data_IF_517943371250
#
_entry.id   IF_517943371250
#
_cell.length_a   1.000
_cell.length_b   1.000
_cell.length_c   1.000
_cell.angle_alpha   90.00
_cell.angle_beta   90.00
_cell.angle_gamma   90.00
#
_symmetry.space_group_name_H-M   'P 1'
#
loop_
_entity.id
_entity.type
_entity.pdbx_description
1 polymer ?
2 non-polymer ?
3 water ?
#
# COMPACT_ATOMS: atom_id res chain seq x y z
N UNK A 1 11.09 -1.48 -1.76
CA UNK A 1 11.77 -2.56 -1.00
C UNK A 1 11.16 -2.66 0.39
N UNK A 2 11.14 -3.87 0.93
CA UNK A 2 10.58 -4.07 2.26
C UNK A 2 11.58 -4.74 3.19
N UNK A 3 11.44 -4.49 4.50
CA UNK A 3 12.33 -5.10 5.50
C UNK A 3 12.11 -6.61 5.35
N UNK A 4 13.09 -7.42 5.76
CA UNK A 4 12.98 -8.88 5.65
C UNK A 4 11.91 -9.55 6.51
N UNK A 5 11.55 -8.93 7.63
CA UNK A 5 10.56 -9.52 8.53
C UNK A 5 9.11 -9.49 8.02
N UNK A 6 8.87 -8.86 6.88
CA UNK A 6 7.52 -8.79 6.34
C UNK A 6 7.35 -9.57 5.03
N UNK A 7 6.17 -10.15 4.85
CA UNK A 7 5.83 -10.86 3.62
C UNK A 7 5.31 -9.70 2.77
N UNK A 8 5.09 -9.93 1.48
CA UNK A 8 4.59 -8.86 0.63
C UNK A 8 3.25 -8.33 1.12
N UNK A 9 2.38 -9.23 1.57
CA UNK A 9 1.08 -8.83 2.08
C UNK A 9 1.22 -8.01 3.37
N UNK A 10 2.13 -8.43 4.25
CA UNK A 10 2.31 -7.69 5.49
C UNK A 10 2.86 -6.28 5.21
N UNK A 11 3.66 -6.16 4.15
CA UNK A 11 4.22 -4.87 3.75
C UNK A 11 3.12 -4.04 3.10
N UNK A 12 2.29 -4.68 2.27
CA UNK A 12 1.18 -3.99 1.62
C UNK A 12 0.31 -3.38 2.71
N UNK A 13 0.04 -4.17 3.75
CA UNK A 13 -0.77 -3.72 4.87
C UNK A 13 -0.12 -2.54 5.61
N UNK A 14 1.19 -2.65 5.85
CA UNK A 14 1.93 -1.61 6.54
C UNK A 14 1.98 -0.33 5.71
N UNK A 15 2.10 -0.47 4.39
CA UNK A 15 2.18 0.68 3.51
C UNK A 15 0.86 1.33 3.07
N UNK A 16 -0.17 0.51 2.85
CA UNK A 16 -1.43 1.00 2.30
C UNK A 16 -2.73 0.83 3.05
N UNK A 17 -2.68 0.19 4.21
CA UNK A 17 -3.89 -0.02 4.99
C UNK A 17 -3.81 0.52 6.43
N UNK A 18 -2.73 0.20 7.14
CA UNK A 18 -2.59 0.67 8.53
C UNK A 18 -2.00 2.07 8.67
N UNK A 19 -2.80 3.09 8.37
CA UNK A 19 -2.32 4.46 8.52
C UNK A 19 -2.35 4.72 10.02
N UNK A 20 -1.19 4.59 10.67
CA UNK A 20 -1.10 4.73 12.12
C UNK A 20 -1.52 6.08 12.69
N UNK A 21 -1.62 7.07 11.81
CA UNK A 21 -2.05 8.41 12.21
C UNK A 21 -2.73 9.03 10.99
N UNK A 22 -3.77 9.81 11.22
CA UNK A 22 -4.48 10.43 10.11
C UNK A 22 -3.62 11.53 9.48
N UNK A 23 -2.48 11.81 10.09
CA UNK A 23 -1.57 12.83 9.60
C UNK A 23 -0.47 12.13 8.80
N UNK A 24 -0.19 12.57 7.58
CA UNK A 24 0.84 11.91 6.77
C UNK A 24 2.25 11.92 7.35
N UNK A 25 2.67 13.04 7.93
CA UNK A 25 4.02 13.09 8.49
C UNK A 25 4.26 11.97 9.51
N UNK A 26 3.32 11.77 10.44
CA UNK A 26 3.46 10.71 11.45
C UNK A 26 3.29 9.31 10.84
N UNK A 27 2.26 9.12 10.01
CA UNK A 27 2.02 7.83 9.36
C UNK A 27 3.23 7.39 8.54
N UNK A 28 3.85 8.33 7.83
CA UNK A 28 5.00 7.99 7.00
C UNK A 28 6.25 7.59 7.78
N UNK A 29 6.38 8.04 9.02
CA UNK A 29 7.55 7.67 9.82
C UNK A 29 7.68 6.15 9.93
N UNK A 30 6.54 5.47 9.98
CA UNK A 30 6.55 4.02 10.08
C UNK A 30 7.17 3.38 8.82
N UNK A 31 6.70 3.78 7.65
CA UNK A 31 7.23 3.23 6.40
C UNK A 31 8.70 3.62 6.23
N UNK A 32 8.98 4.90 6.45
CA UNK A 32 10.33 5.44 6.31
C UNK A 32 11.34 4.81 7.26
N UNK A 33 10.94 4.59 8.51
CA UNK A 33 11.84 3.99 9.48
C UNK A 33 12.09 2.53 9.12
N UNK A 34 11.17 1.91 8.39
CA UNK A 34 11.33 0.53 7.99
C UNK A 34 12.16 0.42 6.71
N UNK A 35 11.91 1.34 5.78
CA UNK A 35 12.60 1.38 4.50
C UNK A 35 13.97 2.05 4.55
N UNK A 36 14.21 2.82 5.61
CA UNK A 36 15.47 3.55 5.79
C UNK A 36 15.66 4.62 4.72
N UNK A 37 14.56 5.29 4.36
CA UNK A 37 14.59 6.35 3.36
C UNK A 37 13.20 6.97 3.33
N UNK A 38 13.12 8.25 2.98
CA UNK A 38 11.82 8.91 2.93
C UNK A 38 11.14 8.71 1.59
N UNK A 39 10.13 7.85 1.60
CA UNK A 39 9.37 7.55 0.42
C UNK A 39 8.76 8.86 -0.08
N UNK A 40 8.89 9.11 -1.38
CA UNK A 40 8.40 10.34 -1.98
C UNK A 40 6.89 10.47 -2.09
N UNK A 41 6.23 9.35 -2.31
CA UNK A 41 4.78 9.33 -2.47
C UNK A 41 4.20 8.01 -1.99
N UNK A 42 3.11 8.09 -1.24
CA UNK A 42 2.49 6.88 -0.74
C UNK A 42 1.01 7.06 -0.41
N UNK A 43 0.20 6.13 -0.90
CA UNK A 43 -1.25 6.15 -0.68
C UNK A 43 -1.74 5.19 0.39
N UNK A 44 -2.60 5.69 1.27
CA UNK A 44 -3.22 4.88 2.31
C UNK A 44 -4.70 4.79 1.92
N UNK A 45 -5.20 3.57 1.73
CA UNK A 45 -6.61 3.38 1.39
C UNK A 45 -7.42 3.30 2.69
N UNK A 46 -8.50 4.07 2.80
CA UNK A 46 -9.32 4.01 4.00
C UNK A 46 -10.33 2.89 3.81
N UNK A 47 -9.83 1.67 3.94
CA UNK A 47 -10.61 0.46 3.76
C UNK A 47 -9.97 -0.63 4.62
N UNK A 48 -10.62 -1.78 4.70
CA UNK A 48 -10.11 -2.89 5.50
C UNK A 48 -9.30 -3.89 4.68
N UNK A 49 -8.42 -4.60 5.37
CA UNK A 49 -7.60 -5.60 4.72
C UNK A 49 -8.50 -6.65 4.08
N UNK A 50 -9.56 -7.04 4.79
CA UNK A 50 -10.47 -8.05 4.27
C UNK A 50 -11.16 -7.55 3.00
N UNK A 51 -11.50 -6.26 2.96
CA UNK A 51 -12.12 -5.64 1.79
C UNK A 51 -11.21 -5.78 0.56
N UNK A 52 -9.94 -5.45 0.73
CA UNK A 52 -8.98 -5.54 -0.37
C UNK A 52 -8.79 -6.99 -0.81
N UNK A 53 -8.72 -7.90 0.15
CA UNK A 53 -8.57 -9.32 -0.18
C UNK A 53 -9.73 -9.71 -1.09
N UNK A 54 -10.92 -9.23 -0.77
CA UNK A 54 -12.06 -9.54 -1.61
C UNK A 54 -11.95 -8.92 -3.00
N UNK A 55 -11.31 -7.75 -3.11
CA UNK A 55 -11.12 -7.12 -4.41
C UNK A 55 -10.19 -8.01 -5.23
N UNK A 56 -9.28 -8.70 -4.56
CA UNK A 56 -8.38 -9.62 -5.23
C UNK A 56 -9.20 -10.69 -5.96
N UNK A 57 -10.44 -10.88 -5.53
CA UNK A 57 -11.31 -11.88 -6.15
C UNK A 57 -12.01 -11.38 -7.39
N UNK A 58 -11.84 -10.09 -7.70
CA UNK A 58 -12.46 -9.50 -8.88
C UNK A 58 -11.69 -9.99 -10.09
N UNK A 59 -12.24 -9.78 -11.29
CA UNK A 59 -11.56 -10.24 -12.50
C UNK A 59 -10.15 -9.74 -12.65
N UNK A 60 -9.26 -10.60 -13.13
CA UNK A 60 -7.88 -10.22 -13.35
C UNK A 60 -7.80 -9.18 -14.45
N UNK A 61 -6.84 -8.28 -14.33
CA UNK A 61 -6.64 -7.24 -15.32
C UNK A 61 -5.15 -6.86 -15.37
N UNK A 62 -4.73 -6.29 -16.50
CA UNK A 62 -3.34 -5.90 -16.64
C UNK A 62 -3.01 -4.76 -15.66
N UNK A 63 -1.85 -4.85 -15.02
CA UNK A 63 -1.40 -3.82 -14.07
C UNK A 63 -0.91 -2.60 -14.85
N UNK A 64 -1.61 -1.46 -14.74
CA UNK A 64 -1.14 -0.27 -15.48
C UNK A 64 0.28 0.17 -15.15
N UNK A 65 0.76 -0.14 -13.95
CA UNK A 65 2.12 0.24 -13.55
C UNK A 65 3.19 -0.77 -13.98
N UNK A 66 2.78 -2.00 -14.25
CA UNK A 66 3.69 -3.03 -14.78
C UNK A 66 2.90 -3.81 -15.81
N UNK A 67 2.88 -3.25 -17.01
CA UNK A 67 2.18 -3.77 -18.17
C UNK A 67 2.37 -5.27 -18.43
N UNK A 68 3.47 -5.86 -17.96
CA UNK A 68 3.67 -7.28 -18.21
C UNK A 68 2.94 -8.19 -17.23
N UNK A 69 2.39 -7.61 -16.16
CA UNK A 69 1.69 -8.40 -15.14
C UNK A 69 0.17 -8.43 -15.28
N UNK A 70 -0.41 -9.60 -15.05
CA UNK A 70 -1.84 -9.81 -15.18
C UNK A 70 -2.48 -10.21 -13.84
N UNK A 71 -1.81 -9.90 -12.74
CA UNK A 71 -2.32 -10.25 -11.42
C UNK A 71 -2.98 -9.07 -10.70
N UNK A 72 -3.43 -8.09 -11.46
CA UNK A 72 -4.07 -6.94 -10.84
C UNK A 72 -5.58 -7.06 -10.82
N UNK A 73 -6.20 -6.30 -9.92
CA UNK A 73 -7.66 -6.31 -9.74
C UNK A 73 -8.18 -4.90 -9.43
N UNK A 74 -9.29 -4.55 -10.05
CA UNK A 74 -9.91 -3.23 -9.91
C UNK A 74 -10.97 -3.25 -8.81
N UNK A 75 -10.94 -2.26 -7.92
CA UNK A 75 -11.89 -2.18 -6.82
C UNK A 75 -13.36 -2.12 -7.26
N UNK A 76 -13.65 -1.61 -8.45
CA UNK A 76 -15.05 -1.58 -8.86
C UNK A 76 -15.92 -0.61 -8.07
N UNK A 77 -15.38 -0.09 -6.98
CA UNK A 77 -16.08 0.90 -6.16
C UNK A 77 -15.02 1.86 -5.60
N UNK A 78 -15.34 3.15 -5.54
CA UNK A 78 -14.40 4.16 -5.04
C UNK A 78 -14.29 4.08 -3.52
N UNK A 79 -13.10 4.35 -2.99
CA UNK A 79 -12.93 4.33 -1.55
C UNK A 79 -12.23 5.60 -1.11
N UNK A 80 -12.44 6.01 0.15
CA UNK A 80 -11.76 7.22 0.61
C UNK A 80 -10.30 6.82 0.79
N UNK A 81 -9.39 7.73 0.48
CA UNK A 81 -7.97 7.44 0.63
C UNK A 81 -7.23 8.73 0.97
N UNK A 82 -6.00 8.59 1.45
CA UNK A 82 -5.18 9.76 1.75
C UNK A 82 -3.84 9.53 1.06
N UNK A 83 -3.44 10.49 0.23
CA UNK A 83 -2.17 10.39 -0.49
C UNK A 83 -1.15 11.30 0.18
N UNK A 84 -0.03 10.71 0.57
CA UNK A 84 1.04 11.44 1.22
C UNK A 84 2.12 11.78 0.21
N UNK A 85 2.56 13.04 0.24
CA UNK A 85 3.59 13.56 -0.65
C UNK A 85 4.68 14.17 0.20
N UNK A 86 5.92 13.79 -0.07
CA UNK A 86 7.07 14.30 0.68
C UNK A 86 7.28 15.80 0.38
N UNK A 87 7.26 16.63 1.42
CA UNK A 87 7.45 18.06 1.25
C UNK A 87 8.81 18.48 1.78
N UNK A 88 9.36 17.66 2.68
CA UNK A 88 10.66 17.95 3.27
C UNK A 88 11.60 16.75 3.25
N UNK A 89 12.21 16.44 2.08
CA UNK A 89 13.13 15.30 1.97
C UNK A 89 14.30 15.51 2.91
N UNK A 90 14.72 14.45 3.59
CA UNK A 90 15.82 14.55 4.54
C UNK A 90 16.68 13.27 4.52
N UNK A 91 17.41 13.04 3.41
CA UNK A 91 18.28 11.87 3.21
C UNK A 91 19.25 11.52 4.34
N UNK A 92 19.59 12.49 5.18
CA UNK A 92 20.52 12.24 6.27
C UNK A 92 19.82 11.95 7.59
N UNK A 93 18.62 12.50 7.78
CA UNK A 93 17.88 12.27 9.01
C UNK A 93 16.39 12.12 8.74
N UNK A 94 16.03 10.94 8.22
CA UNK A 94 14.66 10.60 7.86
C UNK A 94 13.55 10.83 8.89
N UNK A 95 13.89 10.93 10.17
CA UNK A 95 12.85 11.19 11.16
C UNK A 95 12.44 12.66 11.01
N UNK A 96 13.19 13.38 10.18
CA UNK A 96 12.94 14.80 9.92
C UNK A 96 12.10 15.08 8.67
N UNK A 97 11.68 14.03 7.97
CA UNK A 97 10.87 14.23 6.78
C UNK A 97 9.44 14.61 7.13
N UNK A 98 8.89 15.54 6.36
CA UNK A 98 7.52 15.99 6.56
C UNK A 98 6.77 15.73 5.26
N UNK A 99 5.46 15.53 5.38
CA UNK A 99 4.63 15.22 4.23
C UNK A 99 3.36 16.05 4.22
N UNK A 100 2.73 16.13 3.06
CA UNK A 100 1.45 16.81 2.94
C UNK A 100 0.47 15.63 2.83
N UNK A 101 -0.82 15.89 3.08
CA UNK A 101 -1.86 14.87 2.97
C UNK A 101 -2.92 15.39 2.02
N UNK A 102 -3.33 14.53 1.09
CA UNK A 102 -4.35 14.89 0.11
C UNK A 102 -5.45 13.84 0.13
N UNK A 103 -6.64 14.21 0.64
CA UNK A 103 -7.80 13.31 0.72
C UNK A 103 -8.51 13.23 -0.62
N UNK A 104 -8.99 12.04 -0.97
CA UNK A 104 -9.70 11.84 -2.23
C UNK A 104 -10.55 10.59 -2.17
N UNK A 105 -11.40 10.42 -3.17
CA UNK A 105 -12.28 9.28 -3.28
C UNK A 105 -12.03 8.70 -4.66
N UNK A 106 -11.33 7.57 -4.73
CA UNK A 106 -11.03 6.97 -6.03
C UNK A 106 -11.03 5.45 -5.99
N UNK A 107 -10.90 4.87 -7.17
CA UNK A 107 -10.85 3.42 -7.30
C UNK A 107 -9.41 3.04 -7.07
N UNK A 108 -9.18 1.77 -6.77
CA UNK A 108 -7.82 1.32 -6.61
C UNK A 108 -7.65 0.03 -7.38
N UNK A 109 -6.42 -0.20 -7.84
CA UNK A 109 -6.07 -1.41 -8.56
C UNK A 109 -4.95 -2.07 -7.76
N UNK A 110 -5.18 -3.29 -7.30
CA UNK A 110 -4.20 -4.00 -6.51
C UNK A 110 -3.73 -5.28 -7.19
N UNK A 111 -2.43 -5.53 -7.06
CA UNK A 111 -1.82 -6.75 -7.57
C UNK A 111 -1.99 -7.72 -6.40
N UNK A 112 -2.43 -8.93 -6.70
CA UNK A 112 -2.62 -9.93 -5.66
C UNK A 112 -1.90 -11.20 -6.04
N UNK A 113 -1.52 -11.96 -5.03
CA UNK A 113 -0.79 -13.19 -5.23
C UNK A 113 -1.14 -14.19 -4.17
N UNK A 114 -0.68 -15.43 -4.36
CA UNK A 114 -0.88 -16.45 -3.35
C UNK A 114 -0.03 -16.02 -2.16
N UNK A 115 -0.51 -16.33 -0.96
CA UNK A 115 0.17 -15.96 0.26
C UNK A 115 1.55 -16.60 0.42
N UNK A 116 2.35 -16.01 1.31
CA UNK A 116 3.68 -16.52 1.65
C UNK A 116 3.38 -17.78 2.46
N UNK A 117 3.64 -18.94 1.85
CA UNK A 117 3.37 -20.23 2.50
C UNK A 117 3.81 -20.36 3.96
N UNK A 118 5.04 -19.98 4.26
CA UNK A 118 5.56 -20.11 5.61
C UNK A 118 5.17 -19.02 6.59
N UNK A 119 5.07 -17.78 6.14
CA UNK A 119 4.79 -16.68 7.06
C UNK A 119 3.42 -16.01 7.07
N UNK A 120 2.68 -16.13 5.97
CA UNK A 120 1.35 -15.53 5.91
C UNK A 120 0.34 -16.47 6.56
N UNK A 121 -0.67 -15.91 7.23
CA UNK A 121 -1.70 -16.71 7.89
C UNK A 121 -2.51 -17.48 6.85
N UNK A 122 -2.80 -18.76 7.14
CA UNK A 122 -3.57 -19.60 6.22
C UNK A 122 -4.98 -19.08 5.96
N UNK A 123 -5.45 -18.16 6.80
CA UNK A 123 -6.79 -17.61 6.65
C UNK A 123 -7.04 -16.98 5.27
N UNK A 124 -6.01 -16.37 4.70
CA UNK A 124 -6.16 -15.73 3.40
C UNK A 124 -5.23 -16.33 2.34
N UNK A 125 -5.72 -17.31 1.58
CA UNK A 125 -4.86 -17.92 0.55
C UNK A 125 -4.39 -16.92 -0.50
N UNK A 126 -5.21 -15.91 -0.77
CA UNK A 126 -4.86 -14.89 -1.76
C UNK A 126 -4.79 -13.53 -1.04
N UNK A 127 -3.73 -12.78 -1.33
CA UNK A 127 -3.51 -11.49 -0.67
C UNK A 127 -3.00 -10.37 -1.58
N UNK A 128 -3.28 -9.11 -1.19
CA UNK A 128 -2.80 -7.98 -2.00
C UNK A 128 -1.30 -7.88 -1.71
N UNK A 129 -0.50 -7.60 -2.73
CA UNK A 129 0.94 -7.49 -2.54
C UNK A 129 1.51 -6.17 -3.04
N UNK A 130 0.73 -5.42 -3.82
CA UNK A 130 1.16 -4.12 -4.34
C UNK A 130 -0.04 -3.26 -4.67
N UNK A 131 0.07 -1.96 -4.41
CA UNK A 131 -1.01 -1.04 -4.77
C UNK A 131 -0.51 -0.50 -6.09
N UNK A 132 -1.02 -1.05 -7.18
CA UNK A 132 -0.56 -0.65 -8.51
C UNK A 132 -1.01 0.73 -8.97
N UNK A 133 -2.20 1.13 -8.56
CA UNK A 133 -2.73 2.41 -9.00
C UNK A 133 -4.04 2.82 -8.35
N UNK A 134 -4.29 4.12 -8.35
CA UNK A 134 -5.53 4.69 -7.86
C UNK A 134 -5.98 5.48 -9.08
N UNK A 135 -7.21 5.26 -9.49
CA UNK A 135 -7.76 5.91 -10.66
C UNK A 135 -9.11 6.50 -10.30
X LIG B 1 3.77 -0.98 -3.66
X LIG B 1 4.80 -2.10 -3.56
X LIG B 1 4.31 0.36 -3.19
X LIG B 1 2.44 -1.34 -3.04
X LIG B 1 8.28 1.36 -6.20
X LIG B 1 8.51 0.51 -4.95
X LIG B 1 9.35 1.13 -7.27
X LIG B 1 8.04 2.83 -5.88
X LIG B 1 6.89 0.81 -6.86
X LIG B 1 6.20 1.55 -7.89
X LIG B 1 4.83 0.96 -8.11
X LIG B 1 4.96 -0.43 -8.49
X LIG B 1 3.94 0.94 -6.87
X LIG B 1 2.59 0.88 -7.30
X LIG B 1 4.37 -0.36 -6.21
X LIG B 1 3.42 -0.80 -5.24
X LIG B 1 4.52 -1.27 -7.43
X LIG B 1 5.50 -2.35 -7.28
X LIG B 1 6.66 -2.38 -6.52
X LIG B 1 7.34 -3.49 -6.63
X LIG B 1 6.58 -4.25 -7.52
X LIG B 1 6.76 -5.56 -8.07
X LIG B 1 7.80 -6.35 -7.80
X LIG B 1 5.80 -6.02 -8.92
X LIG B 1 4.75 -5.23 -9.21
X LIG B 1 4.48 -4.00 -8.76
X LIG B 1 5.45 -3.56 -7.92
#
# INVERSE_FOLDING_TARGET
>A
MKPPQFTWAQWFETQHINMTSQQCTNAMQVINNYQRRCKNQNTFLLTTFANVVNVCGNPNMTCPSNKTRKNCHHSGSQVPLIHCNLTTPSPQNISNCRYAQTPANMFYIVACDNRDQRRDPPQYPVVPVHLDRII
>B hetero
1 A2P P1 O1P O2P O3P P2 O4P O5P O6P O5' C5' C4' O4' C3' O3' C2' O2' C1' N9 C8 N7 C5 C6 N6 N1 C2 N3 C4
#
